data_IF_556064203933
#
_entry.id   IF_556064203933
#
_cell.length_a   1.000
_cell.length_b   1.000
_cell.length_c   1.000
_cell.angle_alpha   90.00
_cell.angle_beta   90.00
_cell.angle_gamma   90.00
#
_symmetry.space_group_name_H-M   'P 1'
#
loop_
_entity.id
_entity.type
_entity.pdbx_description
1 polymer ?
#
# COMPACT_ATOMS: atom_id res chain seq x y z
N UNK A 1 -3.57 -5.94 -16.63
CA UNK A 1 -1.83 -5.44 -16.10
C UNK A 1 -1.61 -5.65 -14.81
N UNK A 2 -1.25 -6.03 -14.21
CA UNK A 2 -0.62 -6.47 -12.99
C UNK A 2 -0.23 -4.83 -12.84
N UNK A 3 -0.18 -4.62 -11.52
CA UNK A 3 0.26 -3.43 -10.76
C UNK A 3 1.12 -3.72 -10.46
N UNK A 4 2.30 -2.68 -10.01
CA UNK A 4 3.60 -3.06 -9.41
C UNK A 4 3.62 -3.55 -7.92
N UNK A 5 2.54 -2.95 -7.14
CA UNK A 5 2.72 -3.50 -6.02
C UNK A 5 2.30 -4.79 -5.64
N UNK A 6 1.20 -5.94 -6.79
CA UNK A 6 1.04 -6.56 -6.97
C UNK A 6 2.67 -8.07 -6.99
N UNK A 7 3.48 -7.29 -8.10
CA UNK A 7 4.63 -8.02 -8.33
C UNK A 7 5.47 -7.54 -6.82
N UNK A 8 5.34 -6.58 -6.16
CA UNK A 8 6.62 -6.65 -5.08
C UNK A 8 5.55 -7.36 -4.18
N UNK A 9 4.73 -7.87 -3.73
CA UNK A 9 4.27 -8.73 -2.69
C UNK A 9 4.42 -9.93 -3.28
N UNK A 10 4.72 -10.40 -4.34
CA UNK A 10 4.58 -11.79 -4.52
C UNK A 10 6.49 -11.83 -4.83
N UNK A 11 7.63 -10.94 -4.93
CA UNK A 11 8.77 -10.53 -4.87
C UNK A 11 9.32 -10.78 -3.97
N UNK A 12 8.46 -10.08 -2.69
CA UNK A 12 8.79 -9.81 -1.08
C UNK A 12 8.54 -11.46 -0.68
N UNK A 13 7.45 -12.20 -0.56
CA UNK A 13 7.26 -13.71 -0.28
C UNK A 13 8.50 -14.74 -1.09
N UNK A 14 8.89 -14.48 -2.39
CA UNK A 14 9.92 -15.18 -2.79
C UNK A 14 11.52 -14.80 -2.13
N UNK A 15 11.70 -13.98 -1.85
CA UNK A 15 12.82 -13.31 -1.13
C UNK A 15 12.76 -14.06 0.34
N UNK A 16 11.92 -13.99 1.62
CA UNK A 16 11.16 -14.65 2.85
C UNK A 16 11.08 -16.32 2.66
N UNK A 17 11.00 -17.28 1.70
CA UNK A 17 11.25 -18.08 1.20
C UNK A 17 12.35 -18.53 0.90
N UNK A 18 13.41 -17.72 0.21
CA UNK A 18 14.39 -18.19 -0.11
C UNK A 18 15.76 -17.84 0.85
N UNK A 19 15.69 -16.48 1.50
CA UNK A 19 16.84 -16.18 2.04
C UNK A 19 16.30 -16.14 3.72
N UNK A 20 15.31 -16.72 4.11
CA UNK A 20 14.33 -16.82 5.82
C UNK A 20 15.00 -15.82 5.89
N UNK A 21 14.84 -13.97 5.81
CA UNK A 21 14.86 -12.99 6.05
C UNK A 21 13.09 -12.89 6.18
N UNK A 22 12.83 -11.93 7.33
CA UNK A 22 11.84 -11.29 7.37
C UNK A 22 11.83 -9.97 6.47
N UNK A 23 10.48 -10.18 5.56
CA UNK A 23 10.42 -8.90 4.87
C UNK A 23 9.11 -7.75 5.53
N UNK A 24 9.90 -6.77 4.21
CA UNK A 24 9.02 -5.12 4.53
C UNK A 24 8.75 -4.79 3.15
N UNK A 25 7.49 -4.84 2.78
CA UNK A 25 6.63 -4.16 2.08
C UNK A 25 6.79 -2.78 2.02
N UNK A 26 7.38 -2.15 1.39
CA UNK A 26 7.41 -0.64 0.71
C UNK A 26 5.58 -0.65 -0.28
N UNK A 27 4.44 0.66 0.77
CA UNK A 27 3.67 0.65 -0.17
C UNK A 27 3.62 1.88 -0.49
N UNK A 28 3.31 2.68 -1.70
CA UNK A 28 2.97 4.36 -1.74
C UNK A 28 1.24 4.75 -2.05
N UNK A 29 0.77 5.50 -0.82
CA UNK A 29 -0.07 6.08 -1.66
C UNK A 29 -0.84 6.68 -2.92
N UNK A 30 0.48 7.02 -3.67
CA UNK A 30 0.36 8.33 -4.93
C UNK A 30 -0.50 7.81 -5.93
N UNK A 31 -0.34 6.05 -6.04
CA UNK A 31 -0.92 5.72 -7.21
C UNK A 31 -2.41 4.93 -7.66
N UNK A 32 -3.18 5.00 -6.10
CA UNK A 32 -4.69 4.27 -5.89
C UNK A 32 -5.24 5.01 -5.16
N UNK A 33 -6.71 4.69 -5.65
CA UNK A 33 -8.00 5.15 -5.12
C UNK A 33 -8.20 4.04 -4.02
N UNK A 34 -8.89 4.62 -2.79
CA UNK A 34 -8.94 4.06 -1.72
C UNK A 34 -9.33 2.69 -1.73
N UNK A 35 -10.26 2.34 -2.41
CA UNK A 35 -10.84 0.83 -2.82
C UNK A 35 -9.75 -0.18 -3.26
N UNK A 36 -8.79 0.48 -4.47
CA UNK A 36 -7.76 0.01 -4.20
C UNK A 36 -6.68 -0.53 -3.78
N UNK A 37 -6.56 0.66 -2.69
CA UNK A 37 -5.30 0.16 -2.07
C UNK A 37 -5.78 -0.89 -0.75
N UNK A 38 -7.63 -0.97 -0.63
CA UNK A 38 -8.02 -1.67 0.31
C UNK A 38 -8.20 -3.38 -0.43
N UNK A 39 -8.10 -3.14 -1.23
CA UNK A 39 -7.88 -4.79 -2.20
C UNK A 39 -5.93 -5.18 -2.22
N UNK A 40 -5.09 -3.84 -2.30
CA UNK A 40 -4.43 -4.73 -2.75
C UNK A 40 -3.44 -5.14 -1.22
N UNK A 41 -3.70 -4.35 0.01
CA UNK A 41 -3.64 -4.76 1.26
C UNK A 41 -4.30 -6.18 1.91
N UNK A 42 -5.74 -5.81 1.44
CA UNK A 42 -5.95 -7.91 1.53
C UNK A 42 -5.80 -8.73 1.27
N UNK A 43 -4.74 -8.49 -0.02
CA UNK A 43 -4.31 -9.85 -1.42
C UNK A 43 -3.11 -10.19 -0.43
N UNK A 44 -2.59 -8.81 0.06
CA UNK A 44 -1.20 -9.05 0.78
C UNK A 44 -1.23 -9.52 2.02
N UNK A 45 -2.38 -9.34 2.74
CA UNK A 45 -2.32 -10.13 3.81
C UNK A 45 -3.05 -11.93 3.36
N UNK A 46 -3.42 -12.00 2.36
CA UNK A 46 -3.75 -13.29 1.71
C UNK A 46 -2.48 -13.95 1.34
N UNK A 47 -1.48 -13.54 0.55
CA UNK A 47 -0.13 -13.68 0.36
C UNK A 47 0.58 -14.09 1.63
N UNK A 48 0.40 -13.70 2.65
CA UNK A 48 1.65 -13.20 4.12
C UNK A 48 2.07 -12.75 4.50
N UNK A 49 2.17 -11.61 3.67
CA UNK A 49 2.68 -10.44 4.21
C UNK A 49 2.23 -9.85 5.16
N UNK A 50 2.94 -9.53 6.32
CA UNK A 50 2.83 -9.18 7.73
C UNK A 50 3.60 -7.92 8.02
N UNK A 51 4.50 -6.89 7.47
CA UNK A 51 5.12 -5.99 7.63
C UNK A 51 4.89 -4.81 6.21
N UNK A 52 4.86 -3.99 6.68
CA UNK A 52 4.62 -2.56 5.54
C UNK A 52 4.67 -1.13 6.07
N UNK A 53 5.60 -0.84 4.96
CA UNK A 53 6.16 0.85 5.40
C UNK A 53 5.24 1.32 4.56
N UNK A 54 4.73 1.90 4.89
CA UNK A 54 3.79 3.17 4.16
C UNK A 54 4.29 4.52 3.87
N UNK A 55 4.15 4.58 2.89
CA UNK A 55 4.44 6.00 2.39
C UNK A 55 3.32 6.64 1.81
N UNK A 56 3.20 8.50 2.07
CA UNK A 56 2.24 9.15 0.77
C UNK A 56 2.84 9.18 -0.37
N UNK A 57 3.97 9.16 -0.66
CA UNK A 57 4.60 9.52 -2.07
C UNK A 57 4.95 10.70 -2.04
N UNK A 58 5.77 11.22 -3.37
CA UNK A 58 6.04 12.48 -3.57
C UNK A 58 4.68 13.47 -3.65
N UNK A 59 4.34 15.06 -2.83
CA UNK A 59 3.65 15.67 -3.32
C UNK A 59 3.75 16.05 -5.15
N UNK A 60 2.86 16.22 -5.63
CA UNK A 60 2.32 16.54 -7.32
C UNK A 60 2.59 17.97 -7.44
N UNK A 61 3.57 18.63 -6.35
CA UNK A 61 4.26 19.69 -6.89
C UNK A 61 5.41 19.90 -7.28
N UNK A 62 6.06 18.41 -6.69
CA UNK A 62 7.54 18.08 -7.60
C UNK A 62 7.58 17.99 -9.32
N UNK A 63 6.71 18.53 -10.16
CA UNK A 63 6.09 18.61 -10.76
C UNK A 63 5.93 19.49 -11.48
N UNK A 64 6.39 19.71 -13.28
CA UNK A 64 6.09 20.78 -13.98
C UNK A 64 4.23 20.97 -14.29
N UNK A 65 3.63 20.45 -13.62
CA UNK A 65 2.07 20.80 -13.28
C UNK A 65 1.54 21.33 -12.17
N UNK A 66 2.27 23.34 -11.50
CA UNK A 66 1.29 24.09 -10.18
C UNK A 66 -0.42 23.78 -10.47
N UNK A 67 -0.90 23.12 -10.78
CA UNK A 67 -2.33 22.87 -10.84
C UNK A 67 -2.50 22.03 -11.01
N UNK A 68 -2.16 20.65 -11.21
CA UNK A 68 -2.40 19.30 -10.61
C UNK A 68 -2.91 19.29 -9.17
N UNK A 69 -3.70 18.93 -8.86
CA UNK A 69 -4.46 18.46 -7.48
C UNK A 69 -4.36 17.36 -7.40
N UNK A 70 -3.35 16.88 -6.60
CA UNK A 70 -3.12 15.41 -6.18
C UNK A 70 -4.84 14.74 -5.74
N UNK A 71 -5.65 14.04 -6.72
CA UNK A 71 -6.32 12.65 -5.61
C UNK A 71 -5.78 12.47 -4.94
N UNK A 72 -4.97 12.90 -3.47
CA UNK A 72 -5.02 11.71 -2.69
C UNK A 72 -5.87 11.37 -1.76
N UNK A 73 -7.17 10.12 -1.65
CA UNK A 73 -8.00 9.79 -0.89
C UNK A 73 -7.21 9.54 0.01
N UNK A 74 -6.02 9.49 0.47
CA UNK A 74 -5.59 8.92 1.97
C UNK A 74 -4.06 9.38 2.05
N UNK A 75 -3.20 9.88 3.15
CA UNK A 75 -2.15 9.87 3.29
C UNK A 75 -1.75 8.61 3.57
N UNK A 76 -0.43 8.52 3.97
CA UNK A 76 0.59 7.52 5.15
C UNK A 76 -0.60 7.09 6.02
N UNK A 77 -0.93 8.35 6.94
CA UNK A 77 -1.27 8.65 8.50
C UNK A 77 -2.89 7.87 8.01
N UNK A 78 -3.36 8.55 6.97
CA UNK A 78 -4.70 7.47 6.74
C UNK A 78 -4.97 6.42 6.61
N UNK A 79 -3.93 5.95 5.82
CA UNK A 79 -3.86 4.35 5.22
C UNK A 79 -3.24 3.18 6.56
N UNK A 80 -2.20 3.59 7.02
CA UNK A 80 -1.95 3.45 8.24
C UNK A 80 -3.22 2.87 9.36
N UNK A 81 -3.92 3.88 9.42
CA UNK A 81 -5.53 3.68 10.42
C UNK A 81 -6.21 2.90 9.41
N UNK A 82 -6.16 3.16 8.01
CA UNK A 82 -6.84 1.79 7.73
C UNK A 82 -6.57 0.62 7.91
N UNK A 83 -4.92 0.07 7.84
CA UNK A 83 -4.26 -0.98 8.20
C UNK A 83 -4.74 -1.22 9.50
N UNK A 84 -5.05 -0.55 10.54
CA UNK A 84 -5.25 -0.78 11.84
C UNK A 84 -6.63 -1.32 12.07
N UNK A 85 -7.38 -0.71 11.48
CA UNK A 85 -8.97 -0.99 11.24
C UNK A 85 -9.36 -2.23 10.61
N UNK A 86 -8.76 -3.08 9.41
CA UNK A 86 -8.67 -3.98 8.63
C UNK A 86 -7.85 -5.33 9.75
N UNK A 87 -7.02 -5.07 9.88
CA UNK A 87 -6.61 -6.01 11.17
C UNK A 87 -7.70 -5.60 12.83
N UNK A 88 -8.17 -5.22 12.85
CA UNK A 88 -9.62 -5.39 14.10
C UNK A 88 -10.50 -5.84 12.95
N UNK A 89 -10.67 -6.10 11.72
CA UNK A 89 -11.80 -6.78 11.13
C UNK A 89 -12.94 -5.60 10.76
N UNK A 90 -12.53 -4.51 10.56
CA UNK A 90 -13.60 -3.16 10.44
C UNK A 90 -12.62 -3.14 8.98
N UNK A 91 -14.21 -2.23 8.28
CA UNK A 91 -13.40 -1.59 6.88
C UNK A 91 -13.60 0.11 7.34
N UNK A 92 -13.48 0.44 6.25
CA UNK A 92 -13.99 2.13 5.73
C UNK A 92 -15.63 2.10 6.00
N UNK A 93 -16.62 1.04 5.80
CA UNK A 93 -18.28 1.57 6.49
C UNK A 93 -18.14 1.09 7.42
N UNK A 94 -17.37 0.75 8.43
CA UNK A 94 -17.50 -0.32 9.74
C UNK A 94 -17.50 -1.61 10.08
#
# INVERSE_FOLDING_TARGET
>A
MLSAQVVAIDGQRAVEQRAGVETLLHYTCRDRNLLGMQSDLLGAHAMGVRNLLITTGDPPLVGDYPQATGVFDVDSIGLANLVTRLNQGYDLGG
#
